data_IF_349314475523
#
_entry.id   IF_349314475523
#
_cell.length_a   1.000
_cell.length_b   1.000
_cell.length_c   1.000
_cell.angle_alpha   90.00
_cell.angle_beta   90.00
_cell.angle_gamma   90.00
#
_symmetry.space_group_name_H-M   'P 1'
#
loop_
_entity.id
_entity.type
_entity.pdbx_description
1 polymer ?
#
# COMPACT_ATOMS: atom_id res chain seq x y z
N UNK A 1 2.74 -73.58 -2.56
CA UNK A 1 2.42 -72.52 -1.49
C UNK A 1 3.40 -70.99 -1.63
N UNK A 2 4.46 -70.76 -2.41
CA UNK A 2 4.91 -69.87 -2.54
C UNK A 2 4.32 -68.89 -3.11
N UNK A 3 3.77 -69.10 -3.93
CA UNK A 3 2.80 -67.24 -5.42
C UNK A 3 2.10 -66.56 -3.91
N UNK A 4 1.19 -67.54 -3.51
CA UNK A 4 0.64 -67.01 -1.78
C UNK A 4 1.21 -65.74 -1.15
N UNK A 5 2.13 -65.31 -0.81
CA UNK A 5 3.46 -65.01 -0.10
C UNK A 5 3.17 -63.72 -0.47
N UNK A 6 3.69 -63.64 -1.26
CA UNK A 6 3.84 -62.38 -2.80
C UNK A 6 2.95 -60.99 -2.73
N UNK A 7 1.53 -62.41 -2.82
CA UNK A 7 0.32 -61.44 -3.27
C UNK A 7 0.20 -60.34 -1.90
N UNK A 8 0.10 -61.22 -0.38
CA UNK A 8 -0.01 -60.52 1.04
C UNK A 8 1.32 -59.23 1.13
N UNK A 9 2.43 -59.41 0.36
CA UNK A 9 3.48 -58.55 0.54
C UNK A 9 2.79 -57.41 0.17
N UNK A 10 2.74 -57.37 -1.10
CA UNK A 10 1.89 -56.53 -2.04
C UNK A 10 0.93 -55.61 -1.32
N UNK A 11 -0.23 -56.11 -0.91
CA UNK A 11 -1.09 -55.67 -0.13
C UNK A 11 -0.66 -54.85 1.59
N UNK A 12 0.40 -55.21 2.28
CA UNK A 12 0.90 -54.78 3.13
C UNK A 12 1.73 -53.44 2.41
N UNK A 13 2.47 -53.44 1.92
CA UNK A 13 3.09 -52.54 1.02
C UNK A 13 2.15 -50.92 0.58
N UNK A 14 1.36 -51.63 0.19
CA UNK A 14 -0.02 -50.51 -0.42
C UNK A 14 -0.69 -50.06 0.83
N UNK A 15 -0.84 -50.82 1.84
CA UNK A 15 -1.41 -50.35 2.77
C UNK A 15 -0.40 -49.43 3.81
N UNK A 16 0.74 -49.98 4.06
CA UNK A 16 1.75 -48.68 4.31
C UNK A 16 1.99 -47.83 3.71
N UNK A 17 1.72 -47.90 2.46
CA UNK A 17 2.13 -46.26 1.67
C UNK A 17 0.82 -45.35 1.69
N UNK A 18 -0.23 -46.46 1.34
CA UNK A 18 -1.56 -45.40 1.88
C UNK A 18 -1.82 -44.87 3.36
N UNK A 19 -1.37 -44.85 4.24
CA UNK A 19 -1.15 -44.98 5.61
C UNK A 19 0.14 -43.44 5.65
N UNK A 20 1.12 -43.77 5.19
CA UNK A 20 2.22 -42.53 5.08
C UNK A 20 2.18 -41.50 4.41
N UNK A 21 1.34 -41.59 3.64
CA UNK A 21 0.98 -40.35 2.75
C UNK A 21 0.47 -39.32 2.93
N UNK A 22 -0.68 -39.93 3.95
CA UNK A 22 -1.93 -38.69 4.52
C UNK A 22 -0.79 -37.59 5.44
N UNK A 23 0.36 -38.42 5.66
CA UNK A 23 0.96 -37.98 7.17
C UNK A 23 1.70 -37.06 6.60
N UNK A 24 2.58 -36.89 5.25
CA UNK A 24 3.29 -36.35 4.55
C UNK A 24 2.86 -34.41 4.29
N UNK A 25 1.53 -34.87 3.85
CA UNK A 25 0.50 -33.35 3.75
C UNK A 25 0.06 -32.65 4.41
N UNK A 26 0.22 -32.97 6.11
CA UNK A 26 0.14 -31.74 6.71
C UNK A 26 1.10 -30.91 6.97
N UNK A 27 0.84 -29.33 5.93
CA UNK A 27 1.59 -28.30 5.96
C UNK A 27 0.53 -27.44 6.65
N UNK A 28 1.63 -27.49 8.15
CA UNK A 28 1.05 -26.51 9.12
C UNK A 28 1.18 -25.24 8.63
N UNK A 29 0.41 -24.49 8.39
CA UNK A 29 0.43 -23.08 8.22
C UNK A 29 1.06 -22.42 9.33
N UNK A 30 2.03 -22.33 9.45
CA UNK A 30 2.66 -21.25 10.98
C UNK A 30 2.98 -20.15 10.66
N UNK A 31 1.29 -19.68 11.64
CA UNK A 31 0.89 -18.11 11.69
C UNK A 31 1.89 -17.24 12.57
N UNK A 32 3.32 -16.56 12.21
CA UNK A 32 3.79 -15.87 13.23
C UNK A 32 3.15 -14.62 13.24
N UNK A 33 3.15 -14.01 14.80
CA UNK A 33 2.42 -12.74 15.11
C UNK A 33 3.48 -11.91 14.94
N UNK A 34 3.78 -10.70 14.70
CA UNK A 34 5.09 -10.28 15.13
C UNK A 34 4.50 -8.60 15.89
N UNK A 35 4.92 -8.30 16.48
CA UNK A 35 4.79 -7.25 17.13
C UNK A 35 6.15 -6.35 17.68
N UNK A 36 5.91 -5.51 18.71
CA UNK A 36 6.79 -4.05 19.23
C UNK A 36 7.92 -5.19 19.46
N UNK A 37 7.62 -6.71 20.49
CA UNK A 37 8.55 -7.18 21.42
C UNK A 37 9.58 -7.82 20.29
N UNK A 38 9.34 -8.35 18.47
CA UNK A 38 9.73 -8.48 17.88
C UNK A 38 10.76 -7.13 17.14
N UNK A 39 10.24 -6.06 17.44
CA UNK A 39 11.17 -4.94 17.23
C UNK A 39 10.38 -4.14 16.16
N UNK A 40 8.97 -4.31 16.07
CA UNK A 40 8.31 -3.53 15.07
C UNK A 40 8.08 -1.73 15.99
N UNK A 41 8.41 -1.03 15.27
CA UNK A 41 7.82 0.19 15.81
C UNK A 41 6.88 0.10 17.02
N UNK A 42 5.60 -0.07 16.24
CA UNK A 42 4.48 0.29 16.60
C UNK A 42 3.51 -0.58 16.44
N UNK A 43 2.23 -1.57 17.56
CA UNK A 43 1.77 -2.22 17.40
C UNK A 43 0.50 -1.72 15.97
N UNK A 44 0.45 -0.12 15.94
CA UNK A 44 -0.95 0.45 15.10
C UNK A 44 -0.34 0.38 13.87
N UNK A 45 -0.32 -0.89 13.09
CA UNK A 45 -0.02 -0.50 11.33
C UNK A 45 -1.11 -0.49 11.03
N UNK A 46 -1.07 0.53 9.86
CA UNK A 46 -1.81 1.54 8.83
C UNK A 46 -1.76 0.93 7.18
N UNK A 47 -0.66 0.57 6.93
CA UNK A 47 -0.36 0.14 5.71
C UNK A 47 1.04 -0.70 5.59
N UNK A 48 1.33 -1.71 4.84
CA UNK A 48 2.48 -2.35 4.51
C UNK A 48 2.38 -2.41 3.47
N UNK A 49 4.13 -2.68 2.48
CA UNK A 49 4.03 -3.17 1.44
C UNK A 49 5.77 -4.03 0.91
N UNK A 50 5.25 -4.95 0.32
CA UNK A 50 6.54 -6.25 0.26
C UNK A 50 7.04 -4.98 -1.53
N UNK A 51 8.20 -4.90 -1.27
CA UNK A 51 9.07 -4.60 -2.40
C UNK A 51 9.33 -5.33 -3.42
N UNK A 52 10.17 -4.96 -4.66
CA UNK A 52 10.42 -6.19 -5.25
C UNK A 52 12.26 -6.71 -5.08
N UNK A 53 12.32 -6.43 -4.09
CA UNK A 53 13.60 -7.21 -3.16
C UNK A 53 13.23 -7.79 -2.02
N UNK A 54 12.07 -7.88 -1.73
CA UNK A 54 11.39 -8.56 -0.69
C UNK A 54 11.79 -8.56 0.37
N UNK A 55 11.41 -7.18 0.82
CA UNK A 55 11.41 -6.38 1.64
C UNK A 55 10.07 -6.04 2.01
N UNK A 56 9.76 -6.18 3.60
CA UNK A 56 8.37 -6.03 4.12
C UNK A 56 8.55 -5.01 4.58
N UNK A 57 8.02 -3.65 4.05
CA UNK A 57 8.05 -2.40 4.32
C UNK A 57 6.51 -2.27 5.28
N UNK A 58 6.57 -1.67 6.50
CA UNK A 58 5.41 -1.64 7.49
C UNK A 58 5.53 -0.50 8.09
N UNK A 59 4.53 0.54 7.45
CA UNK A 59 4.01 1.65 7.76
C UNK A 59 3.57 1.91 9.25
N UNK A 60 3.36 2.43 10.06
CA UNK A 60 2.66 2.42 11.57
C UNK A 60 2.51 4.15 11.87
N UNK A 61 1.87 4.11 13.00
CA UNK A 61 2.26 4.90 14.14
C UNK A 61 3.24 5.65 14.63
N UNK A 62 3.93 5.15 14.58
CA UNK A 62 5.23 5.65 15.25
C UNK A 62 6.58 5.19 14.37
N UNK A 63 6.77 5.10 12.93
CA UNK A 63 7.78 5.22 12.30
C UNK A 63 7.27 3.63 11.44
N UNK A 64 8.17 4.19 9.81
CA UNK A 64 8.50 2.91 8.95
C UNK A 64 9.15 2.44 8.92
N UNK A 65 8.95 0.53 9.26
CA UNK A 65 9.63 -1.10 9.48
C UNK A 65 10.24 -0.51 8.14
N UNK A 66 11.37 -1.52 7.85
CA UNK A 66 11.77 -2.42 6.90
C UNK A 66 12.26 -3.82 7.14
N UNK A 67 11.29 -4.83 7.23
CA UNK A 67 11.66 -6.26 7.81
C UNK A 67 12.21 -7.25 6.61
N UNK A 68 12.99 -7.62 6.65
CA UNK A 68 13.93 -8.35 6.23
C UNK A 68 13.98 -10.14 6.37
N UNK A 69 12.99 -10.59 6.87
CA UNK A 69 12.90 -11.48 7.28
C UNK A 69 13.06 -12.25 8.58
N UNK A 70 14.23 -11.33 9.30
CA UNK A 70 14.89 -11.53 9.80
C UNK A 70 14.47 -10.62 11.31
N UNK A 71 15.01 -9.18 10.68
CA UNK A 71 15.00 -7.99 11.92
C UNK A 71 14.42 -6.97 10.97
N UNK A 72 13.61 -6.10 11.87
CA UNK A 72 13.36 -4.36 11.63
C UNK A 72 14.53 -3.62 11.56
N UNK A 73 14.15 -3.05 10.59
CA UNK A 73 15.20 -1.25 10.48
C UNK A 73 14.30 -0.60 10.35
N UNK A 74 13.95 0.13 11.77
CA UNK A 74 12.74 1.40 11.80
C UNK A 74 13.32 2.92 11.22
N UNK A 75 12.75 3.33 10.58
CA UNK A 75 12.74 5.32 9.94
C UNK A 75 11.85 5.81 10.98
N UNK A 76 12.50 6.69 11.55
CA UNK A 76 11.46 7.66 12.29
C UNK A 76 12.26 9.47 11.85
N UNK A 77 11.56 10.26 12.34
CA UNK A 77 11.80 11.54 11.97
C UNK A 77 12.61 11.98 13.39
N UNK A 78 13.88 12.65 12.72
CA UNK A 78 14.61 13.41 13.60
C UNK A 78 15.30 14.60 12.70
N UNK A 79 14.82 15.42 13.48
CA UNK A 79 14.64 16.92 13.38
C UNK A 79 16.20 17.45 12.77
N UNK A 80 17.36 17.08 13.25
CA UNK A 80 18.89 17.16 12.79
C UNK A 80 19.43 16.43 11.58
N UNK A 81 18.38 15.18 11.26
CA UNK A 81 18.77 14.42 9.96
C UNK A 81 17.95 15.12 8.61
N UNK A 82 18.52 15.76 8.08
CA UNK A 82 17.91 15.70 6.59
C UNK A 82 17.48 15.20 6.08
N UNK A 83 18.00 14.25 5.84
CA UNK A 83 17.43 12.97 5.14
C UNK A 83 16.80 11.74 6.17
N UNK A 84 16.12 12.25 7.13
CA UNK A 84 14.69 11.62 7.87
C UNK A 84 13.55 11.66 7.46
N UNK A 85 12.61 10.74 7.38
CA UNK A 85 11.13 10.81 7.27
C UNK A 85 10.45 12.15 7.95
N UNK A 86 9.54 12.78 7.18
CA UNK A 86 9.04 14.27 7.50
C UNK A 86 8.21 14.04 8.64
N UNK A 87 7.39 12.54 9.02
CA UNK A 87 6.96 12.45 10.21
C UNK A 87 6.68 10.95 10.90
N UNK A 88 6.42 10.52 11.75
CA UNK A 88 6.35 9.11 12.69
C UNK A 88 5.17 8.54 11.68
N UNK A 89 4.17 9.16 11.71
CA UNK A 89 3.09 8.79 11.03
C UNK A 89 2.75 8.20 9.65
N UNK A 90 2.69 6.97 9.59
CA UNK A 90 2.47 6.52 7.85
C UNK A 90 1.11 5.80 7.81
N UNK A 91 0.93 6.79 6.45
CA UNK A 91 -0.35 6.26 6.16
C UNK A 91 0.00 5.42 4.55
N UNK A 92 0.30 5.53 3.76
CA UNK A 92 0.87 4.90 2.56
C UNK A 92 2.26 4.67 1.97
N UNK A 93 2.58 3.01 1.40
CA UNK A 93 3.74 3.31 0.68
C UNK A 93 3.43 2.52 -0.58
N UNK A 94 4.33 3.10 -1.49
CA UNK A 94 4.05 2.80 -2.73
C UNK A 94 5.63 2.53 -3.77
N UNK A 95 6.02 1.80 -4.44
CA UNK A 95 7.23 1.26 -4.81
C UNK A 95 7.06 1.83 -6.26
N UNK A 96 7.99 2.88 -6.77
CA UNK A 96 8.13 3.57 -8.30
C UNK A 96 8.66 2.61 -8.98
N UNK A 97 10.14 1.81 -8.20
CA UNK A 97 11.11 1.03 -9.19
C UNK A 97 11.81 0.28 -7.79
N UNK A 98 12.31 -0.25 -8.46
CA UNK A 98 13.57 -1.28 -7.37
C UNK A 98 14.37 -0.44 -6.75
N UNK A 99 14.73 0.94 -6.84
CA UNK A 99 15.77 1.96 -6.01
C UNK A 99 14.40 3.08 -5.46
N UNK A 100 13.25 2.91 -5.49
CA UNK A 100 12.87 4.30 -5.19
C UNK A 100 11.37 3.72 -4.69
N UNK A 101 10.92 4.05 -3.52
CA UNK A 101 9.97 4.13 -2.60
C UNK A 101 9.31 5.82 -2.28
N UNK A 102 7.73 5.89 -2.19
CA UNK A 102 7.33 6.73 -1.74
C UNK A 102 6.31 6.50 -0.85
N UNK A 103 6.50 7.08 0.29
CA UNK A 103 5.97 7.17 1.43
C UNK A 103 5.38 8.54 1.95
N UNK A 104 3.72 8.52 2.17
CA UNK A 104 2.75 9.54 3.02
C UNK A 104 3.07 9.78 4.38
N UNK A 105 2.97 10.70 4.78
CA UNK A 105 2.83 11.13 6.44
C UNK A 105 1.88 11.85 6.33
N UNK A 106 1.63 12.59 7.62
CA UNK A 106 0.75 13.32 8.10
C UNK A 106 0.99 14.94 7.78
N UNK A 107 2.75 15.11 7.65
CA UNK A 107 3.45 16.47 6.82
C UNK A 107 3.91 16.28 5.48
N UNK A 108 3.48 15.18 5.15
CA UNK A 108 4.45 15.38 3.67
C UNK A 108 4.37 14.23 3.26
N UNK A 109 4.35 14.21 1.14
CA UNK A 109 5.04 12.66 0.77
C UNK A 109 6.48 12.52 0.85
N UNK A 110 7.41 11.70 1.33
CA UNK A 110 8.65 11.71 1.38
C UNK A 110 9.19 10.12 0.61
N UNK A 111 10.14 11.11 -1.05
CA UNK A 111 10.42 9.79 -1.79
C UNK A 111 12.10 9.06 -1.09
N UNK A 112 11.87 7.70 -0.51
CA UNK A 112 13.34 7.03 -0.29
C UNK A 112 13.69 6.28 -1.40
N UNK A 113 15.41 6.23 -1.05
CA UNK A 113 16.53 5.91 -2.43
C UNK A 113 16.91 4.88 -1.57
N UNK A 114 17.22 3.74 -2.31
CA UNK A 114 17.94 2.83 -1.85
C UNK A 114 19.28 2.90 -1.43
N UNK A 115 19.89 3.38 -2.75
CA UNK A 115 21.22 3.83 -2.92
C UNK A 115 21.85 4.60 -1.35
N UNK A 116 20.92 5.36 -1.04
CA UNK A 116 21.34 6.21 -0.17
C UNK A 116 21.41 5.61 1.00
N UNK A 117 19.33 5.23 1.21
CA UNK A 117 18.91 4.89 2.44
C UNK A 117 18.18 5.77 3.01
N UNK A 118 18.00 7.00 2.44
CA UNK A 118 17.68 8.49 2.83
C UNK A 118 16.47 9.13 2.35
N UNK A 119 15.42 9.65 3.11
CA UNK A 119 14.83 10.44 2.68
C UNK A 119 14.66 11.81 1.50
N UNK A 120 13.74 11.76 0.85
CA UNK A 120 13.69 13.50 0.42
C UNK A 120 12.37 13.77 1.02
N UNK A 121 12.14 14.72 1.77
CA UNK A 121 10.48 14.94 1.98
C UNK A 121 10.42 16.62 1.17
N UNK A 122 8.57 16.33 0.68
CA UNK A 122 7.98 17.20 -0.26
C UNK A 122 6.85 17.45 0.50
N UNK A 123 6.64 19.12 0.76
CA UNK A 123 5.39 19.40 1.44
C UNK A 123 4.27 20.06 0.85
N UNK A 124 3.27 19.21 0.37
CA UNK A 124 2.37 19.69 -0.90
C UNK A 124 1.53 20.83 -0.52
N UNK A 125 1.14 21.87 -1.06
CA UNK A 125 -0.02 22.94 -1.11
C UNK A 125 0.28 23.55 0.62
N UNK A 126 1.31 23.77 1.05
CA UNK A 126 1.34 24.63 2.23
C UNK A 126 2.98 25.41 1.73
N UNK A 127 2.45 26.81 2.56
CA UNK A 127 4.28 27.60 2.49
C UNK A 127 4.82 27.83 3.60
N UNK A 128 4.81 26.65 4.51
CA UNK A 128 5.47 26.50 5.70
C UNK A 128 6.12 25.04 5.19
N UNK A 129 7.38 25.18 5.55
CA UNK A 129 8.19 24.03 5.33
C UNK A 129 9.08 23.77 6.39
N UNK A 130 8.73 22.52 7.36
CA UNK A 130 7.56 21.72 7.64
C UNK A 130 6.35 22.44 7.88
N UNK A 131 5.16 21.81 7.44
CA UNK A 131 3.89 22.56 7.51
C UNK A 131 3.46 22.80 8.83
N UNK A 132 2.68 23.51 9.55
CA UNK A 132 2.55 23.69 10.98
C UNK A 132 1.02 22.80 11.24
N UNK A 133 0.40 22.29 10.52
CA UNK A 133 -0.67 21.60 10.39
C UNK A 133 -0.26 20.37 9.58
N UNK A 134 -1.03 18.68 10.45
CA UNK A 134 -1.57 17.86 9.40
C UNK A 134 -2.00 18.13 7.87
N UNK A 135 -1.83 16.89 7.18
CA UNK A 135 -2.36 16.75 6.09
C UNK A 135 -2.58 15.68 5.25
N UNK A 136 -3.99 15.20 4.83
CA UNK A 136 -4.21 14.00 4.35
C UNK A 136 -3.19 13.74 3.10
N UNK A 137 -2.38 12.92 2.87
CA UNK A 137 -2.17 12.73 1.35
C UNK A 137 -2.08 11.54 0.67
N UNK A 138 -3.10 11.17 0.03
CA UNK A 138 -3.24 9.85 -0.66
C UNK A 138 -2.55 9.43 -2.04
N UNK A 139 -1.37 8.67 -2.32
CA UNK A 139 -0.50 8.15 -3.73
C UNK A 139 -1.32 7.35 -4.44
N UNK A 140 -0.76 7.71 -5.58
CA UNK A 140 -1.42 6.65 -6.45
C UNK A 140 -0.09 6.49 -7.76
N UNK A 141 -0.07 5.34 -8.32
CA UNK A 141 0.85 5.45 -9.39
C UNK A 141 0.20 4.99 -10.42
N UNK A 142 0.66 5.57 -12.09
CA UNK A 142 0.31 5.27 -13.14
C UNK A 142 0.96 4.24 -13.75
N UNK A 143 0.74 3.42 -14.88
CA UNK A 143 1.18 2.46 -15.90
C UNK A 143 2.73 2.46 -16.21
N UNK A 144 2.75 4.44 -16.60
CA UNK A 144 3.98 4.70 -16.79
C UNK A 144 4.85 5.32 -15.78
N UNK A 145 4.37 4.98 -14.54
CA UNK A 145 5.12 5.44 -13.12
C UNK A 145 5.69 6.31 -12.41
N UNK A 146 4.37 7.16 -12.90
CA UNK A 146 4.64 8.59 -12.37
C UNK A 146 3.64 8.79 -11.37
N UNK A 147 3.89 9.36 -9.76
CA UNK A 147 3.56 9.62 -8.98
C UNK A 147 2.56 10.51 -8.91
N UNK A 148 1.30 10.02 -8.41
CA UNK A 148 0.48 11.31 -7.98
C UNK A 148 -0.23 11.22 -6.72
N UNK A 149 -0.20 12.38 -6.21
CA UNK A 149 -0.57 13.22 -4.96
C UNK A 149 -1.90 13.39 -4.88
N UNK A 150 -2.69 13.15 -4.57
CA UNK A 150 -3.86 13.84 -3.92
C UNK A 150 -4.13 14.15 -2.61
N UNK A 151 -4.36 15.74 -2.29
CA UNK A 151 -4.09 16.52 -1.51
C UNK A 151 -5.42 17.04 -0.91
N UNK A 152 -6.03 16.90 0.42
CA UNK A 152 -7.63 17.23 0.44
C UNK A 152 -7.48 18.71 0.37
N UNK A 153 -8.74 19.43 0.21
CA UNK A 153 -8.44 20.89 -0.90
C UNK A 153 -7.92 21.56 -1.56
N UNK A 154 -6.89 20.80 -2.08
CA UNK A 154 -6.11 21.51 -3.07
C UNK A 154 -6.02 20.69 -4.35
N UNK A 155 -6.75 19.03 -4.30
CA UNK A 155 -6.67 18.52 -5.31
C UNK A 155 -5.19 17.56 -5.79
N UNK A 156 -5.15 17.33 -7.28
CA UNK A 156 -4.06 16.15 -7.79
C UNK A 156 -3.21 17.00 -7.88
N UNK A 157 -1.70 16.12 -7.49
CA UNK A 157 -0.37 16.95 -8.26
C UNK A 157 0.12 15.63 -8.49
N UNK A 158 1.30 15.82 -9.60
CA UNK A 158 2.34 14.95 -10.26
C UNK A 158 3.19 15.09 -9.89
N UNK A 159 4.27 14.28 -9.65
CA UNK A 159 5.84 14.17 -9.47
C UNK A 159 6.12 14.56 -11.19
N UNK A 160 7.08 15.89 -11.01
CA UNK A 160 7.61 16.16 -12.18
C UNK A 160 9.40 15.65 -11.99
N UNK A 161 9.83 14.52 -12.37
CA UNK A 161 11.43 13.82 -12.19
C UNK A 161 12.39 15.09 -12.83
N UNK A 162 11.65 15.93 -13.88
CA UNK A 162 13.01 16.79 -14.36
C UNK A 162 12.80 18.27 -13.66
N UNK A 163 11.94 18.56 -12.71
CA UNK A 163 12.04 19.78 -11.58
C UNK A 163 12.30 18.97 -10.45
N UNK A 164 11.82 18.25 -10.02
CA UNK A 164 11.95 17.23 -8.36
C UNK A 164 10.79 18.33 -7.62
N UNK A 165 9.84 18.12 -8.31
CA UNK A 165 8.97 18.93 -7.88
C UNK A 165 7.75 18.24 -7.97
N UNK A 166 6.35 18.45 -6.82
CA UNK A 166 5.07 17.81 -7.51
C UNK A 166 4.35 19.29 -8.00
N UNK A 167 3.55 18.76 -9.55
CA UNK A 167 3.08 19.94 -10.24
C UNK A 167 1.38 19.82 -9.89
N UNK A 168 0.64 20.95 -9.64
CA UNK A 168 -0.31 21.16 -9.33
C UNK A 168 -1.07 20.65 -11.08
N UNK A 169 -2.05 19.48 -10.91
CA UNK A 169 -2.74 18.84 -12.30
C UNK A 169 -3.93 20.02 -12.36
N UNK A 170 -4.47 20.52 -11.89
CA UNK A 170 -5.56 21.77 -11.91
C UNK A 170 -7.22 20.98 -12.14
N UNK A 171 -7.61 20.75 -10.97
CA UNK A 171 -8.72 19.93 -11.28
C UNK A 171 -10.25 20.36 -10.76
N UNK A 172 -11.59 20.32 -10.37
CA UNK A 172 -12.39 20.63 -10.28
C UNK A 172 -13.09 18.86 -9.61
N UNK A 173 -12.19 18.69 -8.27
CA UNK A 173 -12.42 17.64 -7.79
C UNK A 173 -13.23 17.98 -6.40
N UNK A 174 -14.33 16.93 -6.25
CA UNK A 174 -14.96 17.19 -4.68
C UNK A 174 -14.03 17.32 -3.33
N UNK A 175 -14.14 18.34 -2.13
CA UNK A 175 -13.47 18.50 -1.10
C UNK A 175 -13.49 17.39 -0.24
N UNK A 176 -14.19 16.29 -0.60
CA UNK A 176 -14.64 14.87 0.56
C UNK A 176 -13.84 14.10 -0.13
N UNK A 177 -13.07 13.79 -0.70
CA UNK A 177 -12.35 12.38 -1.60
C UNK A 177 -11.59 12.06 -0.45
N UNK A 178 -11.73 10.78 -0.09
CA UNK A 178 -11.63 9.46 1.17
C UNK A 178 -10.37 8.73 0.36
N UNK A 179 -10.70 8.32 -0.41
CA UNK A 179 -9.56 7.80 -0.88
C UNK A 179 -9.66 7.91 -2.49
N UNK A 180 -8.54 7.17 -3.71
CA UNK A 180 -8.29 7.31 -5.01
C UNK A 180 -7.61 5.89 -5.18
N UNK A 181 -7.71 5.12 -6.32
CA UNK A 181 -7.52 3.94 -7.18
C UNK A 181 -6.66 4.18 -8.71
N UNK A 182 -5.27 3.85 -9.36
CA UNK A 182 -5.48 4.06 -10.50
C UNK A 182 -5.18 2.99 -11.39
N UNK A 183 -5.67 2.70 -12.32
CA UNK A 183 -5.51 1.21 -13.18
C UNK A 183 -4.74 1.35 -13.64
N UNK A 184 -4.26 -0.19 -14.50
CA UNK A 184 -3.29 -0.45 -15.63
C UNK A 184 -3.90 0.65 -16.87
N UNK A 185 -4.83 0.80 -17.02
CA UNK A 185 -5.11 2.29 -18.06
C UNK A 185 -4.89 3.46 -17.37
N UNK A 186 -4.63 3.59 -16.57
CA UNK A 186 -4.43 5.28 -15.97
C UNK A 186 -5.48 5.67 -15.71
N UNK A 187 -6.72 5.40 -15.44
CA UNK A 187 -8.21 5.60 -15.26
C UNK A 187 -7.80 5.62 -13.42
N UNK A 188 -7.87 6.84 -12.87
CA UNK A 188 -8.73 7.06 -11.96
C UNK A 188 -9.87 6.97 -10.98
N UNK A 189 -10.30 6.23 -9.93
CA UNK A 189 -11.38 6.11 -9.76
C UNK A 189 -11.42 6.80 -8.30
N UNK A 190 -12.23 7.98 -7.85
CA UNK A 190 -12.62 8.46 -6.54
C UNK A 190 -13.27 8.26 -6.02
N UNK A 191 -12.97 7.72 -4.21
CA UNK A 191 -14.45 7.23 -3.58
C UNK A 191 -14.57 8.46 -2.64
N UNK A 192 -16.10 9.27 -2.82
CA UNK A 192 -16.33 10.29 -1.36
C UNK A 192 -16.84 9.76 -0.29
N UNK A 193 -16.50 11.08 0.15
CA UNK A 193 -16.80 10.69 1.76
C UNK A 193 -18.65 10.31 1.32
N UNK A 194 -19.33 10.80 0.75
CA UNK A 194 -20.73 10.10 0.34
C UNK A 194 -20.83 9.33 -0.17
N UNK A 195 -20.05 8.08 -0.45
CA UNK A 195 -20.20 6.87 -1.47
C UNK A 195 -20.13 6.97 -3.06
N UNK A 196 -20.08 8.37 -3.25
CA UNK A 196 -19.77 8.33 -4.80
C UNK A 196 -18.70 7.46 -5.38
N UNK A 197 -18.37 7.41 -6.82
CA UNK A 197 -17.38 6.73 -7.28
C UNK A 197 -17.36 7.08 -8.51
N UNK A 198 -16.64 8.70 -8.45
CA UNK A 198 -15.96 9.12 -9.38
C UNK A 198 -14.77 8.36 -10.16
N UNK A 199 -14.89 9.15 -12.00
CA UNK A 199 -14.01 8.58 -12.47
C UNK A 199 -13.22 9.33 -13.62
N UNK A 200 -11.99 9.87 -13.47
CA UNK A 200 -11.50 10.42 -14.57
C UNK A 200 -10.03 9.74 -15.28
N UNK A 201 -9.95 9.94 -16.43
CA UNK A 201 -8.80 9.51 -17.70
C UNK A 201 -7.65 10.42 -17.45
N UNK A 202 -6.69 9.93 -16.95
CA UNK A 202 -5.47 10.62 -17.21
C UNK A 202 -4.64 10.60 -18.38
N UNK A 203 -4.30 11.75 -19.24
CA UNK A 203 -3.34 12.02 -20.30
C UNK A 203 -2.08 12.13 -19.83
N UNK A 204 -0.95 11.25 -20.26
CA UNK A 204 0.66 12.01 -20.55
C UNK A 204 0.59 12.76 -21.61
N UNK A 205 0.96 14.33 -21.06
CA UNK A 205 1.72 15.22 -21.62
C UNK A 205 3.23 15.74 -21.96
N UNK A 206 3.86 15.29 -22.41
CA UNK A 206 5.39 16.41 -22.11
C UNK A 206 5.36 16.09 -20.83
N UNK A 207 6.28 15.39 -19.79
CA UNK A 207 6.49 15.11 -18.56
C UNK A 207 5.56 15.02 -17.03
N UNK A 208 4.49 16.11 -17.67
CA UNK A 208 2.77 16.20 -16.56
C UNK A 208 2.23 15.49 -17.08
N UNK A 209 1.06 14.85 -16.26
CA UNK A 209 0.04 14.50 -17.00
C UNK A 209 -1.19 15.73 -16.82
N UNK A 210 -1.94 15.84 -18.15
CA UNK A 210 -3.10 17.08 -18.15
C UNK A 210 -4.57 16.48 -18.07
N UNK A 211 -5.32 16.52 -17.58
CA UNK A 211 -6.80 15.81 -17.71
C UNK A 211 -7.49 16.08 -19.32
N UNK A 212 -7.79 15.02 -19.76
CA UNK A 212 -8.96 14.90 -20.63
C UNK A 212 -10.03 15.55 -20.47
N UNK A 213 -10.59 16.72 -20.86
CA UNK A 213 -12.23 16.77 -20.36
C UNK A 213 -12.91 15.96 -21.94
N UNK A 214 -13.40 14.84 -20.62
CA UNK A 214 -14.13 14.03 -21.13
C UNK A 214 -15.33 13.84 -20.32
N UNK A 215 -16.44 13.93 -19.95
CA UNK A 215 -17.56 13.56 -19.45
C UNK A 215 -17.79 12.15 -19.83
N UNK A 216 -17.36 11.22 -18.80
CA UNK A 216 -18.29 10.17 -19.00
C UNK A 216 -19.24 10.37 -18.23
N UNK A 217 -20.18 8.66 -18.95
CA UNK A 217 -21.79 9.81 -18.33
C UNK A 217 -21.42 8.60 -16.74
N UNK A 218 -22.02 9.08 -15.90
CA UNK A 218 -22.10 8.07 -14.78
C UNK A 218 -22.33 7.14 -14.94
N UNK A 219 -21.74 5.84 -14.71
CA UNK A 219 -22.40 4.52 -14.02
C UNK A 219 -23.43 4.57 -13.24
N UNK A 220 -23.93 3.88 -13.29
CA UNK A 220 -25.31 3.12 -12.78
C UNK A 220 -24.64 3.02 -11.23
N UNK A 221 -25.05 3.98 -10.00
CA UNK A 221 -24.54 4.14 -8.60
C UNK A 221 -25.24 3.15 -8.33
N UNK A 222 -23.99 1.91 -7.88
CA UNK A 222 -24.49 0.93 -6.70
C UNK A 222 -23.90 1.81 -5.53
N UNK A 223 -24.92 2.43 -5.21
CA UNK A 223 -25.62 2.38 -3.86
C UNK A 223 -25.43 1.16 -3.16
N UNK A 224 -24.57 0.67 -2.24
CA UNK A 224 -24.69 -0.22 -0.78
C UNK A 224 -25.63 0.47 0.38
N UNK A 225 -26.59 -0.37 0.21
CA UNK A 225 -27.55 -0.13 1.82
C UNK A 225 -26.55 0.19 2.69
N UNK A 226 -26.33 0.83 3.52
CA UNK A 226 -25.83 0.69 5.12
C UNK A 226 -26.37 -0.31 5.79
N UNK A 227 -26.98 -1.56 5.76
CA UNK A 227 -27.41 -2.85 6.29
C UNK A 227 -26.22 -2.84 7.50
N UNK A 228 -26.73 -1.65 8.51
CA UNK A 228 -26.42 -2.05 9.93
C UNK A 228 -26.70 -3.36 10.04
N UNK A 229 -26.59 -4.74 10.17
CA UNK A 229 -26.92 -5.74 10.64
C UNK A 229 -26.02 -6.01 12.04
N UNK A 230 -26.14 -5.85 13.03
CA UNK A 230 -25.87 -6.16 14.58
C UNK A 230 -25.58 -8.16 14.31
N UNK A 231 -25.34 -8.99 14.00
CA UNK A 231 -24.98 -10.28 14.18
C UNK A 231 -24.57 -10.73 15.02
N UNK A 232 -25.78 -10.53 16.00
CA UNK A 232 -25.69 -11.13 17.39
C UNK A 232 -25.98 -13.02 17.42
N UNK A 233 -24.38 -13.22 18.02
CA UNK A 233 -24.13 -15.20 17.78
C UNK A 233 -24.93 -15.30 19.34
N UNK A 234 -25.82 -15.98 18.71
CA UNK A 234 -26.15 -17.09 19.73
C UNK A 234 -25.78 -18.38 19.50
N UNK A 235 -25.19 -18.83 20.85
CA UNK A 235 -24.85 -19.99 20.74
C UNK A 235 -26.10 -21.25 21.05
N UNK A 236 -25.79 -22.00 20.18
CA UNK A 236 -25.91 -23.56 20.59
C UNK A 236 -25.33 -24.40 20.09
#
# INVERSE_FOLDING_TARGET
MILRKHSYFRYICILIYSCLMPALLHSQNVVKQISNADGLSNNSVNCFLEDSEHTLWVGTWDGLNAYNGRSFKTYSYNKKDAGSISNNVIWQIIEQSDSILWVSTDYGVNRWKRSTQQFTPYYLGTQNNPPKQEKSFLLGITSGKHIICYVKEQGLFCFDDRRQEFVSLKNDLPDDIRNFVIDSKDRIFFLTGHGQLLHYQLTVRNSCLKKKSGTVPPFPIFIFPRTASSLTMTGR
#
